data_IF_623480272801
#
_entry.id   IF_623480272801
#
_cell.length_a   1.000
_cell.length_b   1.000
_cell.length_c   1.000
_cell.angle_alpha   90.00
_cell.angle_beta   90.00
_cell.angle_gamma   90.00
#
_symmetry.space_group_name_H-M   'P 1'
#
loop_
_entity.id
_entity.type
_entity.pdbx_description
1 polymer ?
#
# COMPACT_ATOMS: atom_id res chain seq x y z
N UNK A 1 -10.31 -8.33 23.73
CA UNK A 1 -9.58 -7.34 24.17
C UNK A 1 -8.04 -7.31 23.38
N UNK A 2 -7.72 -7.52 22.46
CA UNK A 2 -6.19 -6.60 21.93
C UNK A 2 -5.45 -5.99 22.64
N UNK A 3 -4.42 -5.78 23.60
CA UNK A 3 -3.66 -4.91 24.23
C UNK A 3 -3.31 -4.22 23.43
N UNK A 4 -3.92 -3.08 23.25
CA UNK A 4 -2.96 -1.80 22.11
C UNK A 4 -1.33 -2.02 22.44
N UNK A 5 -0.43 -3.22 22.09
CA UNK A 5 1.00 -3.17 22.16
C UNK A 5 1.79 -2.13 21.48
N UNK A 6 1.57 -0.89 21.58
CA UNK A 6 2.54 0.32 21.04
C UNK A 6 3.85 -0.34 20.93
N UNK A 7 4.45 -0.20 19.98
CA UNK A 7 5.71 -0.94 19.44
C UNK A 7 6.81 0.15 20.47
N UNK A 8 7.92 -0.42 21.00
CA UNK A 8 8.88 0.59 21.98
C UNK A 8 9.31 1.07 20.24
N UNK A 9 10.50 2.41 20.62
CA UNK A 9 10.69 3.42 19.80
C UNK A 9 12.01 2.14 18.87
N UNK A 10 12.44 1.41 19.89
CA UNK A 10 13.70 0.49 19.00
C UNK A 10 13.09 -0.72 18.26
N UNK A 11 11.80 -1.29 18.81
CA UNK A 11 10.91 -1.88 17.51
C UNK A 11 10.98 -1.52 16.63
N UNK A 12 10.66 -0.46 16.34
CA UNK A 12 10.30 0.46 15.14
C UNK A 12 11.42 0.93 14.30
N UNK A 13 12.38 1.12 15.19
CA UNK A 13 13.81 1.16 14.01
C UNK A 13 14.38 -0.03 13.74
N UNK A 14 13.89 -1.32 14.73
CA UNK A 14 14.52 -2.42 13.80
C UNK A 14 13.68 -3.02 12.88
N UNK A 15 12.40 -2.42 12.81
CA UNK A 15 11.08 -2.33 11.75
C UNK A 15 11.80 -1.58 10.83
N UNK A 16 12.24 -0.50 10.45
CA UNK A 16 12.59 0.30 9.59
C UNK A 16 14.00 -0.14 9.10
N UNK A 17 14.82 -0.88 9.70
CA UNK A 17 15.71 -1.48 8.84
C UNK A 17 15.88 -2.49 8.48
N UNK A 18 14.81 -3.56 8.35
CA UNK A 18 14.44 -4.79 7.87
C UNK A 18 14.58 -4.46 6.48
N UNK A 19 14.81 -5.73 5.48
CA UNK A 19 15.14 -5.95 4.57
C UNK A 19 13.73 -5.82 3.66
N UNK A 20 12.52 -6.25 4.70
CA UNK A 20 11.01 -6.40 4.03
C UNK A 20 10.29 -4.90 4.09
N UNK A 21 11.06 -3.70 4.50
CA UNK A 21 10.54 -2.51 4.54
C UNK A 21 11.16 -1.73 3.68
N UNK A 22 11.95 -1.79 2.88
CA UNK A 22 12.57 -1.11 1.96
C UNK A 22 11.82 -0.97 0.90
N UNK A 23 11.40 -0.17 -0.03
CA UNK A 23 10.35 -0.09 -1.17
C UNK A 23 10.06 -1.36 -1.94
N UNK A 24 9.12 -2.26 -0.63
CA UNK A 24 8.30 -3.48 -1.32
C UNK A 24 8.06 -3.75 -2.21
N UNK A 25 6.69 -2.91 -2.39
CA UNK A 25 5.65 -3.26 -3.35
C UNK A 25 6.77 -2.79 -5.02
N UNK A 26 7.77 -1.74 -4.68
CA UNK A 26 8.45 -1.39 -6.15
C UNK A 26 9.88 -2.74 -6.43
N UNK A 27 10.19 -3.39 -5.18
CA UNK A 27 10.96 -4.65 -5.39
C UNK A 27 10.49 -5.70 -5.83
N UNK A 28 9.12 -6.10 -5.68
CA UNK A 28 8.12 -7.00 -6.36
C UNK A 28 8.15 -6.59 -7.79
N UNK A 29 7.93 -5.78 -7.99
CA UNK A 29 7.89 -5.11 -9.41
C UNK A 29 9.00 -4.71 -10.28
N UNK A 30 10.07 -4.16 -9.96
CA UNK A 30 11.33 -3.65 -10.45
C UNK A 30 12.20 -5.06 -11.15
N UNK A 31 12.04 -6.40 -10.75
CA UNK A 31 12.84 -7.68 -11.04
C UNK A 31 14.43 -6.96 -10.27
N UNK A 32 15.37 -7.39 -10.45
CA UNK A 32 16.73 -8.18 -10.24
C UNK A 32 17.10 -6.56 -9.54
N UNK A 33 18.44 -6.37 -9.31
CA UNK A 33 18.67 -4.71 -8.93
C UNK A 33 18.32 -3.87 -7.94
N UNK A 34 17.08 -3.91 -7.63
CA UNK A 34 16.15 -3.00 -6.63
C UNK A 34 16.12 -3.66 -5.06
N UNK A 35 16.82 -2.90 -4.06
CA UNK A 35 16.44 -1.50 -3.87
C UNK A 35 17.02 -1.07 -2.69
N UNK A 36 17.35 0.27 -2.58
CA UNK A 36 18.94 0.74 -2.02
C UNK A 36 17.93 2.29 -1.13
N UNK A 37 16.70 1.86 -0.53
CA UNK A 37 15.81 2.97 0.64
C UNK A 37 15.82 3.85 -0.63
N UNK A 38 16.62 5.23 0.23
CA UNK A 38 16.39 6.74 -0.42
C UNK A 38 17.32 6.37 -2.11
N UNK A 39 18.36 6.00 -2.31
CA UNK A 39 19.26 5.71 -3.48
C UNK A 39 18.79 5.11 -4.26
N UNK A 40 17.38 4.05 -4.09
CA UNK A 40 16.48 3.51 -5.22
C UNK A 40 16.57 4.63 -6.43
N UNK A 41 17.12 4.03 -7.71
CA UNK A 41 17.43 4.65 -8.89
C UNK A 41 15.52 4.58 -9.54
N UNK A 42 15.60 5.80 -10.18
CA UNK A 42 14.53 5.79 -10.86
C UNK A 42 13.97 5.29 -11.68
N UNK A 43 14.84 4.46 -12.01
CA UNK A 43 14.36 3.39 -13.85
C UNK A 43 14.19 2.27 -13.20
N UNK A 44 13.76 1.48 -11.63
CA UNK A 44 12.73 0.77 -11.24
C UNK A 44 11.85 1.22 -10.91
N UNK A 45 11.09 2.32 -10.93
CA UNK A 45 9.86 3.22 -11.02
C UNK A 45 9.33 3.01 -12.01
N UNK A 46 10.26 3.71 -13.15
CA UNK A 46 9.69 3.63 -14.11
C UNK A 46 9.01 2.10 -14.92
N UNK A 47 10.04 1.18 -14.74
CA UNK A 47 10.17 -0.13 -14.90
C UNK A 47 8.87 -0.87 -14.27
N UNK A 48 8.44 -0.66 -13.35
CA UNK A 48 7.32 -0.68 -12.24
C UNK A 48 6.19 -0.28 -12.79
N UNK A 49 6.31 0.96 -13.11
CA UNK A 49 4.97 2.00 -14.00
C UNK A 49 4.55 1.02 -14.98
N UNK A 50 5.38 0.92 -16.12
CA UNK A 50 5.52 0.05 -17.23
C UNK A 50 4.67 -1.32 -17.04
N UNK A 51 5.43 -1.68 -16.37
CA UNK A 51 4.94 -3.26 -16.05
C UNK A 51 3.04 -3.12 -15.15
N UNK A 52 2.97 -2.17 -14.26
CA UNK A 52 1.64 -2.07 -14.17
C UNK A 52 0.64 -2.00 -14.93
N UNK A 53 1.11 -0.60 -16.20
CA UNK A 53 0.21 -0.33 -16.87
C UNK A 53 -0.53 -1.60 -18.11
N UNK A 54 0.18 -2.46 -17.65
CA UNK A 54 -0.13 -3.93 -18.50
C UNK A 54 -1.25 -4.79 -17.67
N UNK A 55 -1.69 -4.49 -16.64
CA UNK A 55 -2.61 -5.06 -16.17
C UNK A 55 -3.93 -4.54 -16.40
N UNK A 56 -4.84 -5.55 -16.74
CA UNK A 56 -6.37 -4.91 -17.17
C UNK A 56 -7.22 -4.36 -15.67
N UNK A 57 -6.79 -5.05 -14.73
CA UNK A 57 -7.13 -4.65 -13.12
C UNK A 57 -6.33 -3.95 -12.25
N UNK A 58 -5.84 -3.26 -11.76
CA UNK A 58 -4.98 -2.83 -10.43
C UNK A 58 -6.33 -2.73 -9.17
N UNK A 59 -6.25 -3.09 -8.37
CA UNK A 59 -7.09 -3.22 -7.07
C UNK A 59 -6.23 -1.82 -6.18
N UNK A 60 -7.09 -1.48 -5.11
CA UNK A 60 -6.19 -0.33 -4.23
C UNK A 60 -7.07 -1.43 -3.03
N UNK A 61 -6.16 -1.27 -2.01
CA UNK A 61 -6.05 -1.88 -0.93
C UNK A 61 -6.62 -0.85 0.40
N UNK A 62 -6.96 0.35 -0.04
CA UNK A 62 -7.41 0.96 1.13
C UNK A 62 -9.18 0.95 0.68
N UNK A 63 -9.86 0.91 -0.84
CA UNK A 63 -11.01 0.28 -1.00
C UNK A 63 -11.30 -0.95 -1.37
N UNK A 64 -10.66 -2.14 -0.96
CA UNK A 64 -9.82 -3.52 -1.32
C UNK A 64 -11.62 -4.31 -1.60
N UNK A 65 -12.81 -3.69 -0.74
CA UNK A 65 -14.01 -4.48 -0.70
C UNK A 65 -14.60 -3.68 -1.93
N UNK A 66 -14.55 -3.20 -2.32
CA UNK A 66 -15.25 -2.18 -3.42
C UNK A 66 -14.53 -2.14 -4.67
N UNK A 67 -13.32 -2.25 -4.65
CA UNK A 67 -12.42 -3.08 -5.62
C UNK A 67 -12.38 -4.01 -5.90
N UNK A 68 -13.05 -4.85 -5.65
CA UNK A 68 -13.48 -6.65 -5.31
C UNK A 68 -14.18 -6.53 -6.20
N UNK A 69 -15.82 -5.80 -5.73
CA UNK A 69 -16.88 -5.76 -6.14
C UNK A 69 -16.79 -5.44 -7.41
N UNK A 70 -16.22 -4.43 -7.76
CA UNK A 70 -15.67 -4.16 -9.14
C UNK A 70 -15.48 -4.96 -10.35
N UNK A 71 -14.41 -5.73 -9.55
CA UNK A 71 -13.82 -7.04 -10.27
C UNK A 71 -14.75 -7.87 -10.88
N UNK A 72 -15.08 -8.15 -9.93
CA UNK A 72 -15.97 -9.76 -9.89
C UNK A 72 -16.98 -9.18 -10.99
N UNK A 73 -17.77 -8.15 -10.96
CA UNK A 73 -18.61 -7.47 -11.80
C UNK A 73 -18.02 -7.58 -13.56
N UNK A 74 -17.07 -6.80 -13.39
CA UNK A 74 -16.19 -7.30 -14.78
C UNK A 74 -16.17 -8.27 -15.40
N UNK A 75 -15.86 -9.41 -14.61
CA UNK A 75 -16.22 -10.60 -14.85
C UNK A 75 -17.31 -11.76 -15.23
N UNK A 76 -18.30 -10.40 -15.13
CA UNK A 76 -19.67 -11.64 -15.33
C UNK A 76 -20.18 -12.65 -14.28
N UNK A 77 -19.02 -12.30 -12.81
CA UNK A 77 -19.18 -13.20 -11.53
C UNK A 77 -20.00 -12.29 -10.41
N UNK A 78 -21.08 -13.40 -9.80
CA UNK A 78 -21.47 -11.88 -8.85
C UNK A 78 -20.42 -13.06 -7.11
N UNK A 79 -20.17 -12.20 -6.62
CA UNK A 79 -19.85 -12.00 -5.01
C UNK A 79 -21.24 -12.96 -4.37
N UNK A 80 -20.83 -14.20 -3.71
CA UNK A 80 -22.30 -14.28 -2.99
C UNK A 80 -21.85 -13.33 -1.62
N UNK A 81 -22.57 -12.78 -0.78
CA UNK A 81 -22.86 -11.78 0.07
C UNK A 81 -22.18 -13.13 1.38
N UNK A 82 -21.18 -12.56 1.95
CA UNK A 82 -19.88 -13.25 2.46
C UNK A 82 -21.50 -13.53 4.17
N UNK A 83 -20.98 -14.24 4.71
CA UNK A 83 -22.03 -14.82 6.29
C UNK A 83 -21.84 -13.53 7.04
N UNK A 84 -21.75 -12.72 6.90
CA UNK A 84 -21.65 -11.42 7.87
C UNK A 84 -21.99 -10.26 6.12
N UNK A 85 -23.39 -9.99 5.81
CA UNK A 85 -23.56 -9.05 5.29
C UNK A 85 -23.16 -7.54 5.68
N UNK A 86 -22.18 -7.56 6.76
CA UNK A 86 -22.05 -6.34 7.65
C UNK A 86 -20.80 -5.94 6.99
N UNK A 87 -20.92 -4.68 6.00
CA UNK A 87 -19.80 -3.59 5.54
C UNK A 87 -18.94 -3.89 6.59
N UNK A 88 -17.69 -3.82 6.07
CA UNK A 88 -16.30 -3.86 7.52
C UNK A 88 -16.59 -2.50 7.55
N UNK A 89 -16.99 -1.70 8.74
CA UNK A 89 -16.62 -0.37 9.02
C UNK A 89 -15.57 -0.41 8.94
N UNK A 90 -15.18 0.64 7.72
CA UNK A 90 -13.84 1.47 7.59
C UNK A 90 -13.42 2.42 8.92
N UNK A 91 -12.64 1.70 10.15
CA UNK A 91 -12.59 2.04 11.38
C UNK A 91 -11.46 3.48 10.67
N UNK A 92 -11.90 4.56 11.44
CA UNK A 92 -10.43 5.61 11.07
C UNK A 92 -9.44 5.29 12.08
N UNK A 93 -8.03 4.72 11.09
CA UNK A 93 -7.10 4.51 11.37
C UNK A 93 -6.26 5.74 11.72
N UNK A 94 -5.70 5.79 12.80
CA UNK A 94 -4.20 6.89 13.03
C UNK A 94 -3.54 6.53 11.72
N UNK A 95 -2.93 7.88 11.63
CA UNK A 95 -2.07 8.13 10.45
C UNK A 95 -0.94 6.97 10.69
N UNK A 96 -0.17 6.88 9.94
CA UNK A 96 1.21 6.48 9.73
C UNK A 96 2.04 7.13 10.88
N UNK A 97 2.14 8.34 10.64
CA UNK A 97 2.69 9.62 11.92
C UNK A 97 2.33 8.98 13.03
N UNK A 98 1.04 9.43 13.72
CA UNK A 98 0.47 8.91 14.31
C UNK A 98 0.81 7.85 14.99
N UNK A 99 0.87 6.49 14.63
CA UNK A 99 0.92 5.66 14.83
C UNK A 99 2.40 5.26 15.19
N UNK A 100 3.39 5.88 14.92
CA UNK A 100 4.53 5.77 14.83
C UNK A 100 4.93 6.57 16.29
N UNK A 101 4.77 8.14 16.10
CA UNK A 101 4.88 8.41 17.41
C UNK A 101 6.14 9.69 17.40
N UNK A 102 6.94 9.23 16.56
CA UNK A 102 8.03 9.63 16.16
C UNK A 102 8.59 9.95 14.83
N UNK A 103 8.70 11.79 14.45
CA UNK A 103 9.12 12.47 13.30
C UNK A 103 10.39 12.06 12.61
N UNK A 104 11.13 12.08 13.04
CA UNK A 104 12.37 11.56 12.98
C UNK A 104 12.24 10.22 12.09
N UNK A 105 11.90 9.36 12.72
CA UNK A 105 11.52 7.87 12.19
C UNK A 105 10.76 7.82 11.36
N UNK A 106 9.95 8.44 11.52
CA UNK A 106 8.35 8.34 10.42
C UNK A 106 9.33 9.25 9.38
N UNK A 107 9.70 10.16 8.85
CA UNK A 107 10.46 10.93 7.79
C UNK A 107 11.55 10.42 7.31
N UNK A 108 12.48 9.21 8.26
CA UNK A 108 13.49 8.03 7.54
C UNK A 108 12.53 7.54 6.97
N UNK A 109 11.64 6.55 7.15
CA UNK A 109 10.73 5.97 6.78
C UNK A 109 10.05 6.33 5.38
N UNK A 110 9.62 7.45 4.91
CA UNK A 110 9.19 8.16 4.32
C UNK A 110 10.29 8.46 2.99
N UNK A 111 11.35 9.15 3.56
CA UNK A 111 12.20 9.04 2.51
C UNK A 111 12.88 8.05 1.77
N UNK A 112 13.05 6.89 2.80
CA UNK A 112 14.01 5.39 2.34
C UNK A 112 12.92 4.82 1.66
N UNK A 113 11.37 4.85 1.50
CA UNK A 113 10.29 4.20 0.85
C UNK A 113 9.65 5.77 -0.16
N UNK A 114 10.70 6.68 -0.59
CA UNK A 114 9.73 7.68 -1.33
C UNK A 114 9.24 7.23 -2.91
N UNK A 115 10.54 6.40 -3.50
CA UNK A 115 9.92 5.34 -4.64
C UNK A 115 8.56 4.71 -5.25
N UNK A 116 8.55 4.08 -3.24
CA UNK A 116 7.40 3.17 -3.74
C UNK A 116 6.14 3.60 -3.49
N UNK A 117 6.39 4.72 -2.52
CA UNK A 117 5.43 5.82 -2.29
C UNK A 117 4.64 6.67 -3.53
N UNK A 118 5.71 7.32 -4.39
CA UNK A 118 5.41 7.32 -5.88
C UNK A 118 4.84 6.74 -6.39
N UNK A 119 5.33 5.17 -6.48
CA UNK A 119 4.35 3.83 -7.24
C UNK A 119 2.92 3.90 -6.87
N UNK A 120 2.85 3.83 -5.69
CA UNK A 120 1.25 3.80 -5.06
C UNK A 120 0.38 5.09 -5.52
N UNK A 121 0.89 6.28 -5.29
CA UNK A 121 0.23 7.42 -5.61
C UNK A 121 -0.13 7.29 -6.90
N UNK A 122 1.07 6.86 -8.31
CA UNK A 122 0.71 6.56 -9.62
C UNK A 122 -0.20 5.77 -9.10
N UNK A 123 -0.34 4.67 -8.83
CA UNK A 123 -1.16 2.93 -9.11
C UNK A 123 -2.41 3.69 -8.49
N UNK A 124 -3.04 4.57 -8.18
CA UNK A 124 -3.97 4.65 -8.08
C UNK A 124 -4.70 5.51 -8.64
N UNK A 125 -4.14 6.12 -10.24
CA UNK A 125 -4.53 6.60 -10.94
C UNK A 125 -5.18 5.20 -12.41
N UNK A 126 -4.83 4.70 -11.99
CA UNK A 126 -4.64 3.32 -12.68
C UNK A 126 -5.89 1.99 -12.14
N UNK A 127 -6.01 2.51 -10.85
CA UNK A 127 -6.77 1.37 -10.17
C UNK A 127 -8.14 1.15 -10.73
N UNK A 128 -8.71 0.18 -11.12
CA UNK A 128 -9.90 -0.15 -11.37
C UNK A 128 -11.15 1.20 -11.01
N UNK A 129 -10.76 1.75 -9.13
CA UNK A 129 -11.87 2.31 -8.64
C UNK A 129 -11.10 3.17 -7.91
N UNK A 130 -11.36 4.77 -8.15
CA UNK A 130 -10.66 5.65 -7.15
C UNK A 130 -11.33 5.48 -6.10
N UNK A 131 -10.74 5.28 -4.74
CA UNK A 131 -11.07 5.27 -3.37
C UNK A 131 -11.40 6.33 -2.71
N UNK A 132 -10.67 7.40 -3.74
CA UNK A 132 -12.00 9.21 -2.54
C UNK A 132 -13.06 9.15 -3.30
N UNK A 133 -13.38 8.84 -4.23
CA UNK A 133 -15.12 8.82 -4.59
C UNK A 133 -16.00 7.59 -3.50
N UNK A 134 -15.37 7.22 -2.92
CA UNK A 134 -15.62 5.44 -2.51
C UNK A 134 -15.75 6.19 -0.45
N UNK A 135 -15.03 6.93 -0.34
CA UNK A 135 -15.02 7.29 1.00
C UNK A 135 -15.81 8.12 1.75
N UNK A 136 -16.91 9.17 0.91
CA UNK A 136 -18.02 9.99 1.26
C UNK A 136 -18.67 9.32 1.92
#
# INVERSE_FOLDING_TARGET
VRKNMTRSKEQWWAYANSPYTNNYALKKLARNGCCNGEHTESIHLENAKKLLSRFTFVLDQDCLDESLEAFVSKLGLSLKPGKSGAKIPRSKHSTARERIGNDTLYNFLVERNRQDIDLYEWSKKISLIDCSEVIQ
#
